data_IF_105268584706
#
_entry.id   IF_105268584706
#
_cell.length_a   1.000
_cell.length_b   1.000
_cell.length_c   1.000
_cell.angle_alpha   90.00
_cell.angle_beta   90.00
_cell.angle_gamma   90.00
#
_symmetry.space_group_name_H-M   'P 1'
#
loop_
_entity.id
_entity.type
_entity.pdbx_description
1 polymer ?
#
# COMPACT_ATOMS: atom_id res chain seq x y z
N UNK A 1 -22.31 2.53 -12.38
CA UNK A 1 -21.42 4.07 -12.01
C UNK A 1 -20.80 4.09 -10.94
N UNK A 2 -19.17 4.00 -11.93
CA UNK A 2 -17.97 3.75 -11.34
C UNK A 2 -17.46 4.94 -10.31
N UNK A 3 -17.68 4.75 -9.09
CA UNK A 3 -17.44 5.65 -8.14
C UNK A 3 -15.83 5.60 -8.17
N UNK A 4 -15.44 5.98 -8.78
CA UNK A 4 -13.91 5.15 -9.13
C UNK A 4 -12.94 6.97 -8.49
N UNK A 5 -13.47 6.32 -6.93
CA UNK A 5 -12.81 7.48 -6.04
C UNK A 5 -10.85 6.93 -5.47
N UNK A 6 -10.50 6.51 -6.57
CA UNK A 6 -9.25 5.87 -6.48
C UNK A 6 -8.54 6.13 -7.56
N UNK A 7 -7.00 6.77 -7.43
CA UNK A 7 -5.71 6.86 -8.35
C UNK A 7 -4.95 5.78 -8.14
N UNK A 8 -4.40 5.16 -9.31
CA UNK A 8 -3.50 3.76 -8.98
C UNK A 8 -2.78 4.82 -9.71
N UNK A 9 -1.26 3.56 -9.62
CA UNK A 9 0.07 3.52 -10.42
C UNK A 9 0.55 1.80 -10.61
N UNK A 10 0.53 1.54 -11.93
CA UNK A 10 1.10 0.27 -12.27
C UNK A 10 2.40 0.25 -12.51
N UNK A 11 3.35 -0.82 -12.19
CA UNK A 11 4.81 -0.78 -12.64
C UNK A 11 5.02 -0.81 -14.59
N UNK A 12 6.02 -0.38 -14.87
CA UNK A 12 6.22 -0.22 -15.90
C UNK A 12 7.47 -0.85 -16.85
N UNK A 13 8.19 -0.49 -15.60
CA UNK A 13 10.01 -1.01 -16.20
C UNK A 13 10.37 -2.36 -14.76
N UNK A 14 10.69 -3.54 -15.83
CA UNK A 14 11.14 -4.51 -15.16
C UNK A 14 9.87 -5.62 -14.79
N UNK A 15 10.03 -6.74 -14.91
CA UNK A 15 8.88 -7.64 -14.31
C UNK A 15 9.23 -8.34 -12.88
N UNK A 16 8.05 -8.22 -12.30
CA UNK A 16 7.43 -8.72 -11.09
C UNK A 16 6.59 -9.74 -10.83
N UNK A 17 7.02 -10.49 -9.89
CA UNK A 17 5.85 -12.23 -10.18
C UNK A 17 3.94 -11.61 -9.64
N UNK A 18 3.55 -12.33 -10.40
CA UNK A 18 2.14 -12.43 -10.91
C UNK A 18 1.82 -12.34 -9.12
N UNK A 19 0.46 -12.08 -8.81
CA UNK A 19 -0.10 -11.99 -7.80
C UNK A 19 -1.04 -13.04 -7.02
N UNK A 20 -0.88 -13.35 -6.33
CA UNK A 20 -1.10 -15.00 -5.82
C UNK A 20 -2.04 -14.51 -4.56
N UNK A 21 -3.01 -15.75 -4.18
CA UNK A 21 -3.61 -15.63 -2.94
C UNK A 21 -3.19 -15.29 -1.96
N UNK A 22 -1.68 -15.53 -1.61
CA UNK A 22 -1.56 -14.94 -0.30
C UNK A 22 -0.93 -13.13 -0.91
N UNK A 23 -1.77 -12.86 -1.50
CA UNK A 23 -1.49 -11.12 -1.81
C UNK A 23 -1.36 -10.27 -0.82
N UNK A 24 -0.96 -9.11 -0.40
CA UNK A 24 -1.07 -8.05 0.35
C UNK A 24 -0.73 -7.07 -0.25
N UNK A 25 -0.61 -6.41 0.89
CA UNK A 25 -0.41 -4.34 0.50
C UNK A 25 0.02 -3.59 2.38
N UNK A 26 1.35 -2.98 1.65
CA UNK A 26 1.70 -2.07 3.36
C UNK A 26 0.78 -0.57 2.55
N UNK A 27 0.01 -0.10 3.63
CA UNK A 27 -0.34 0.73 3.91
C UNK A 27 0.44 1.64 4.60
N UNK A 28 0.41 2.72 4.02
CA UNK A 28 1.07 3.76 4.25
C UNK A 28 0.10 5.18 4.89
N UNK A 29 -0.25 5.51 6.27
CA UNK A 29 -1.14 6.58 6.59
C UNK A 29 -0.44 8.16 6.34
N UNK A 30 -1.06 9.04 5.84
CA UNK A 30 -0.55 10.00 5.02
C UNK A 30 -1.36 11.26 5.40
N UNK A 31 -1.01 12.49 6.49
CA UNK A 31 -1.54 13.44 6.34
C UNK A 31 -2.33 14.24 4.69
N UNK A 32 -3.66 15.17 5.04
CA UNK A 32 -4.35 14.89 3.70
C UNK A 32 -3.29 16.01 2.69
N UNK A 33 -2.51 17.07 3.54
CA UNK A 33 -1.96 17.98 3.10
C UNK A 33 -0.12 17.34 2.10
N UNK A 34 -0.03 16.31 2.55
CA UNK A 34 1.35 15.83 2.30
C UNK A 34 1.10 14.96 1.12
N UNK A 35 -0.66 14.14 1.13
CA UNK A 35 -0.92 12.96 0.49
C UNK A 35 -0.41 12.66 -1.17
N UNK A 36 -0.77 14.27 -1.26
CA UNK A 36 -0.01 14.74 -3.10
C UNK A 36 1.44 13.83 -3.56
N UNK A 37 1.95 14.57 -2.47
CA UNK A 37 2.91 14.75 -2.65
C UNK A 37 4.33 12.99 -2.27
N UNK A 38 3.31 12.92 -1.60
CA UNK A 38 3.65 11.31 -1.19
C UNK A 38 3.21 10.25 -2.57
N UNK A 39 2.32 10.30 -2.89
CA UNK A 39 1.62 9.67 -3.56
C UNK A 39 2.11 9.70 -5.08
N UNK A 40 2.86 10.87 -5.68
CA UNK A 40 4.15 11.10 -6.71
C UNK A 40 4.72 10.22 -6.58
N UNK A 41 5.44 10.40 -5.54
CA UNK A 41 7.52 9.41 -4.86
C UNK A 41 6.78 7.99 -5.22
N UNK A 42 6.01 7.55 -4.71
CA UNK A 42 5.52 6.54 -4.60
C UNK A 42 4.69 5.97 -5.72
N UNK A 43 3.87 6.37 -6.59
CA UNK A 43 3.89 6.39 -7.91
C UNK A 43 5.22 6.23 -8.56
N UNK A 44 5.74 6.85 -8.66
CA UNK A 44 7.37 6.57 -9.53
C UNK A 44 7.84 5.96 -9.11
N UNK A 45 8.01 5.34 -8.23
CA UNK A 45 8.91 4.37 -7.50
C UNK A 45 8.19 2.53 -8.26
N UNK A 46 6.79 2.92 -8.36
CA UNK A 46 6.30 1.72 -8.60
C UNK A 46 6.29 1.64 -10.36
N UNK A 47 6.65 2.56 -11.06
CA UNK A 47 6.38 2.73 -12.56
C UNK A 47 7.34 2.36 -12.68
N UNK A 48 8.74 2.94 -12.12
CA UNK A 48 10.14 2.20 -12.18
C UNK A 48 11.04 1.22 -11.68
N UNK A 49 9.47 0.44 -11.37
CA UNK A 49 9.76 -1.01 -10.95
C UNK A 49 11.01 -0.77 -9.66
N UNK A 50 10.59 0.20 -8.90
CA UNK A 50 10.99 -0.26 -7.16
C UNK A 50 10.35 -0.84 -6.05
N UNK A 51 9.03 -1.11 -6.65
CA UNK A 51 8.13 -1.00 -5.54
C UNK A 51 7.15 -2.49 -6.47
N UNK A 52 6.17 -2.70 -5.34
CA UNK A 52 5.73 -3.86 -5.90
C UNK A 52 4.83 -4.23 -8.12
N UNK A 53 3.28 -4.58 -8.29
CA UNK A 53 3.07 -4.33 -8.88
C UNK A 53 2.32 -2.88 -9.05
N UNK A 54 2.03 -2.83 -8.15
CA UNK A 54 0.51 -1.60 -8.12
C UNK A 54 0.37 -0.85 -7.08
N UNK A 55 0.38 0.15 -7.11
CA UNK A 55 0.05 1.41 -5.75
C UNK A 55 -1.47 1.47 -5.70
N UNK A 56 -2.18 2.21 -5.04
CA UNK A 56 -3.62 2.83 -5.01
C UNK A 56 -3.52 3.80 -4.03
N UNK A 57 -4.29 4.87 -3.70
CA UNK A 57 -4.67 5.61 -2.79
C UNK A 57 -6.24 6.51 -3.47
N UNK A 58 -6.69 6.96 -1.84
CA UNK A 58 -7.91 7.56 -2.46
C UNK A 58 -7.86 9.10 -3.00
N UNK A 59 -8.30 9.72 -3.96
CA UNK A 59 -8.46 11.38 -4.07
C UNK A 59 -8.49 11.87 -2.85
N UNK A 60 -7.46 13.02 -2.42
CA UNK A 60 -7.64 14.01 -1.64
C UNK A 60 -9.44 14.66 -1.55
N UNK A 61 -9.86 15.26 -2.48
CA UNK A 61 -10.88 16.05 -2.40
C UNK A 61 -12.07 15.40 -1.67
N UNK A 62 -11.85 13.86 -1.92
CA UNK A 62 -12.74 12.92 -1.55
C UNK A 62 -13.01 12.65 -0.09
N UNK A 63 -11.59 12.86 0.97
CA UNK A 63 -11.55 12.18 2.25
C UNK A 63 -12.29 12.73 2.97
N UNK A 64 -12.82 12.44 3.75
CA UNK A 64 -13.63 12.95 5.12
C UNK A 64 -12.59 12.97 6.61
N UNK A 65 -11.60 12.21 6.20
CA UNK A 65 -10.56 12.01 7.48
C UNK A 65 -9.59 13.17 7.24
N UNK A 66 -9.10 13.59 8.12
CA UNK A 66 -7.51 14.32 7.91
C UNK A 66 -6.56 13.74 7.80
N UNK A 67 -6.49 12.49 7.41
CA UNK A 67 -5.27 11.69 6.92
C UNK A 67 -5.81 10.86 5.66
N UNK A 68 -5.15 10.30 4.86
CA UNK A 68 -5.26 9.35 3.42
C UNK A 68 -4.74 8.27 3.77
N UNK A 69 -4.76 7.31 3.10
CA UNK A 69 -3.95 6.06 2.80
C UNK A 69 -3.44 5.75 1.32
N UNK A 70 -2.07 5.43 1.59
CA UNK A 70 -1.45 5.20 -0.01
C UNK A 70 -1.15 3.49 0.23
N UNK A 71 -1.84 2.47 -0.38
CA UNK A 71 -1.89 0.88 -0.54
C UNK A 71 -0.49 0.81 -1.37
N UNK A 72 0.24 -0.19 -0.82
CA UNK A 72 1.73 -0.33 -2.03
C UNK A 72 1.41 -1.73 -2.05
N UNK A 73 1.22 -2.73 -3.14
CA UNK A 73 0.60 -4.36 -2.91
C UNK A 73 2.11 -4.91 -3.21
N UNK A 74 2.02 -6.27 -2.29
CA UNK A 74 2.92 -6.93 -2.60
C UNK A 74 2.57 -8.35 -3.26
N UNK A 75 3.19 -9.14 -4.21
CA UNK A 75 2.76 -10.43 -4.74
C UNK A 75 2.49 -11.84 -3.99
N UNK A 76 3.15 -12.06 -2.93
CA UNK A 76 3.16 -13.10 -1.88
C UNK A 76 3.46 -12.38 -0.60
N UNK A 77 2.59 -12.80 0.59
CA UNK A 77 3.44 -12.07 1.88
C UNK A 77 4.49 -13.34 2.16
N UNK A 78 4.08 -14.42 1.72
CA UNK A 78 4.88 -15.58 2.50
C UNK A 78 6.21 -15.39 1.75
N UNK A 79 6.42 -14.09 0.76
CA UNK A 79 7.67 -14.15 0.44
C UNK A 79 8.31 -12.59 1.02
N UNK A 80 9.01 -13.21 2.16
CA UNK A 80 9.40 -12.15 3.28
C UNK A 80 10.56 -11.37 2.59
N UNK A 81 11.62 -11.55 2.05
CA UNK A 81 12.57 -10.76 1.13
C UNK A 81 11.73 -10.09 0.34
N UNK A 82 11.03 -10.39 -0.66
CA UNK A 82 10.24 -9.03 -1.61
C UNK A 82 9.63 -8.14 -0.34
N UNK A 83 8.36 -8.52 0.39
CA UNK A 83 7.91 -7.69 1.25
C UNK A 83 8.65 -6.79 2.28
N UNK A 84 9.81 -7.47 2.99
CA UNK A 84 11.26 -6.53 3.40
C UNK A 84 11.87 -5.77 2.29
N UNK A 85 12.08 -6.30 0.87
CA UNK A 85 13.01 -5.21 0.44
C UNK A 85 11.75 -4.34 0.10
N UNK A 86 10.24 -4.32 -0.41
CA UNK A 86 9.70 -3.13 -0.87
C UNK A 86 9.32 -2.28 0.32
N UNK A 87 9.61 -2.62 1.70
CA UNK A 87 9.59 -2.21 3.20
C UNK A 87 10.61 -1.40 3.25
N UNK A 88 11.98 -1.28 2.58
CA UNK A 88 13.15 -0.80 3.03
C UNK A 88 13.14 0.29 1.36
N UNK A 89 12.48 0.12 0.21
CA UNK A 89 12.21 1.11 -0.71
C UNK A 89 11.55 2.47 -0.27
N UNK A 90 10.45 1.49 0.67
CA UNK A 90 9.35 2.74 0.66
C UNK A 90 10.22 3.62 1.69
N UNK A 91 10.63 3.06 2.97
CA UNK A 91 12.21 3.78 3.70
C UNK A 91 12.86 4.72 3.11
N UNK A 92 13.91 4.54 1.58
CA UNK A 92 14.47 4.96 1.14
C UNK A 92 13.46 6.53 0.60
N UNK A 93 12.17 5.99 0.36
CA UNK A 93 11.11 7.13 -0.10
C UNK A 93 11.15 8.79 1.28
N UNK A 94 11.92 8.24 2.00
CA UNK A 94 11.14 9.10 3.54
C UNK A 94 9.87 8.80 3.25
N UNK A 95 9.80 7.93 4.04
CA UNK A 95 8.44 6.83 4.53
C UNK A 95 9.07 6.39 5.70
N UNK A 96 9.24 6.91 7.10
CA UNK A 96 9.64 6.87 8.28
C UNK A 96 8.80 6.33 9.10
N UNK A 97 7.70 7.11 9.69
CA UNK A 97 6.88 6.82 10.26
C UNK A 97 6.25 5.19 10.22
N UNK A 98 5.45 4.41 11.33
CA UNK A 98 5.12 3.16 10.77
C UNK A 98 4.20 2.75 10.45
N UNK A 99 4.15 1.96 9.41
CA UNK A 99 3.17 1.24 8.29
C UNK A 99 3.11 -0.05 8.99
N UNK A 100 1.82 -0.19 8.34
CA UNK A 100 1.03 -1.84 8.62
C UNK A 100 1.07 -2.39 7.57
N UNK A 101 1.29 -3.60 7.49
CA UNK A 101 0.82 -4.64 6.43
C UNK A 101 0.01 -5.43 6.82
N UNK A 102 -1.41 -5.50 5.54
CA UNK A 102 -2.57 -6.05 5.46
C UNK A 102 -2.67 -7.12 4.42
N UNK A 103 -2.71 -8.51 5.27
CA UNK A 103 -3.21 -9.31 3.63
C UNK A 103 -4.50 -9.16 2.65
N UNK A 104 -4.63 -9.15 1.43
CA UNK A 104 -5.70 -9.54 0.27
C UNK A 104 -7.09 -10.09 1.53
N UNK A 105 -7.16 -11.20 1.52
CA UNK A 105 -7.63 -12.31 2.86
C UNK A 105 -8.27 -11.03 3.71
N UNK A 106 -7.21 -10.79 4.58
CA UNK A 106 -7.82 -9.87 5.72
C UNK A 106 -8.78 -8.48 5.07
N UNK A 107 -8.62 -8.60 4.01
CA UNK A 107 -9.39 -7.09 3.57
C UNK A 107 -10.54 -7.82 3.27
N UNK A 108 -10.59 -8.86 1.99
CA UNK A 108 -11.90 -9.66 1.77
C UNK A 108 -12.86 -10.11 2.94
N UNK A 109 -12.23 -10.66 3.72
CA UNK A 109 -13.09 -10.43 5.08
C UNK A 109 -13.73 -9.34 5.81
N UNK A 110 -13.46 -8.31 5.08
CA UNK A 110 -13.80 -6.92 6.11
C UNK A 110 -13.62 -6.80 7.50
N UNK A 111 -12.30 -7.30 8.10
CA UNK A 111 -11.60 -7.32 9.38
C UNK A 111 -10.42 -5.56 9.07
N UNK A 112 -11.21 -4.93 10.07
CA UNK A 112 -10.21 -3.53 10.45
C UNK A 112 -10.74 -3.46 11.67
N UNK A 113 -9.13 -2.78 11.97
CA UNK A 113 -9.27 -2.30 12.90
C UNK A 113 -10.45 -2.15 14.43
N UNK A 114 -11.46 -1.17 13.23
CA UNK A 114 -13.10 -1.21 13.94
C UNK A 114 -13.82 -2.22 14.56
N UNK A 115 -13.03 -3.42 13.92
CA UNK A 115 -13.77 -4.57 14.16
C UNK A 115 -13.45 -5.28 14.77
N UNK A 116 -12.18 -5.67 14.66
CA UNK A 116 -11.42 -6.81 15.52
C UNK A 116 -10.30 -6.72 16.69
N UNK A 117 -10.59 -7.45 17.67
CA UNK A 117 -9.82 -7.39 18.84
C UNK A 117 -8.68 -7.86 18.85
N UNK A 118 -8.37 -8.21 17.65
CA UNK A 118 -7.26 -8.82 16.91
C UNK A 118 -6.30 -8.31 16.62
N UNK A 119 -4.48 -8.37 16.16
CA UNK A 119 -3.69 -7.92 16.01
C UNK A 119 -3.72 -8.28 14.58
N UNK A 120 -4.50 -7.38 13.41
CA UNK A 120 -4.37 -7.49 12.11
C UNK A 120 -3.16 -7.72 11.28
N UNK A 121 -2.23 -6.66 11.60
CA UNK A 121 -0.94 -6.49 10.97
C UNK A 121 -0.39 -7.99 10.82
N UNK A 122 -0.12 -8.64 9.71
CA UNK A 122 0.66 -9.58 9.49
C UNK A 122 2.32 -9.77 9.34
N UNK A 123 2.49 -8.39 9.12
CA UNK A 123 3.94 -7.49 9.57
C UNK A 123 3.18 -6.30 10.31
N UNK A 124 4.47 -6.52 11.70
CA UNK A 124 4.27 -4.93 12.28
C UNK A 124 5.83 -4.80 12.22
N UNK A 125 5.83 -3.42 12.30
CA UNK A 125 7.17 -2.76 12.92
C UNK A 125 6.83 -1.78 13.86
#
# INVERSE_FOLDING_TARGET
MDNDYWTHAQRKKGKYPEHTSHGGKWLVFVGSHNLSRIWNKIKIAVEKGKLGSLAKTSRAEHQSSSNGVICVYTYDWKDRQDVQRIREELRKLGIIRKISYKTDEDTERGIYRANSSEKISKYYE
#
